data_IF_835694049735
#
_entry.id   IF_835694049735
#
_cell.length_a   1.000
_cell.length_b   1.000
_cell.length_c   1.000
_cell.angle_alpha   90.00
_cell.angle_beta   90.00
_cell.angle_gamma   90.00
#
_symmetry.space_group_name_H-M   'P 1'
#
loop_
_entity.id
_entity.type
_entity.pdbx_description
1 polymer ?
#
# COMPACT_ATOMS: atom_id res chain seq x y z
N UNK A 1 -15.59 -5.97 -8.31
CA UNK A 1 -14.89 -5.20 -8.14
C UNK A 1 -14.93 -4.32 -6.82
N UNK A 2 -16.41 -3.50 -6.44
CA UNK A 2 -16.61 -3.12 -5.06
C UNK A 2 -16.23 -4.21 -3.60
N UNK A 3 -16.91 -5.03 -3.87
CA UNK A 3 -16.98 -6.35 -3.09
C UNK A 3 -15.12 -6.50 -2.75
N UNK A 4 -14.35 -6.92 -4.07
CA UNK A 4 -13.02 -7.24 -3.88
C UNK A 4 -12.19 -5.92 -3.04
N UNK A 5 -12.45 -4.55 -2.91
CA UNK A 5 -12.07 -3.49 -2.72
C UNK A 5 -12.22 -3.37 -1.44
N UNK A 6 -13.61 -3.42 -0.96
CA UNK A 6 -14.04 -3.61 0.59
C UNK A 6 -13.02 -4.84 1.18
N UNK A 7 -13.03 -5.95 1.15
CA UNK A 7 -12.08 -6.94 1.61
C UNK A 7 -10.78 -6.65 1.62
N UNK A 8 -10.13 -6.29 0.76
CA UNK A 8 -8.69 -5.95 0.84
C UNK A 8 -8.66 -4.49 1.61
N UNK A 9 -9.61 -3.50 1.28
CA UNK A 9 -9.59 -2.27 2.66
C UNK A 9 -9.18 -3.12 4.41
N UNK A 10 -10.48 -4.01 4.26
CA UNK A 10 -10.54 -5.29 5.59
C UNK A 10 -9.31 -5.68 5.64
N UNK A 11 -8.51 -5.90 5.51
CA UNK A 11 -7.40 -6.81 5.21
C UNK A 11 -6.21 -5.71 5.65
N UNK A 12 -6.01 -4.62 4.76
CA UNK A 12 -5.32 -3.96 4.95
C UNK A 12 -5.51 -3.01 6.56
N UNK A 13 -7.05 -2.61 6.56
CA UNK A 13 -6.70 -1.77 7.93
C UNK A 13 -6.50 -2.90 9.27
N UNK A 14 -6.95 -4.16 9.23
CA UNK A 14 -6.45 -5.31 10.30
C UNK A 14 -5.11 -4.87 10.32
N UNK A 15 -4.37 -5.29 9.55
CA UNK A 15 -3.07 -5.30 9.25
C UNK A 15 -2.48 -4.65 9.96
N UNK A 16 -2.83 -3.42 9.06
CA UNK A 16 -2.30 -1.75 10.22
C UNK A 16 -2.42 -1.66 11.97
N UNK A 17 -3.79 -2.06 12.10
CA UNK A 17 -4.30 -2.72 13.49
C UNK A 17 -3.05 -3.75 14.32
N UNK A 18 -2.93 -4.41 13.42
CA UNK A 18 -2.02 -5.93 14.34
C UNK A 18 -0.32 -4.69 14.42
N UNK A 19 0.03 -4.04 13.57
CA UNK A 19 1.24 -3.52 13.45
C UNK A 19 1.45 -2.10 14.57
N UNK A 20 0.00 -1.38 14.80
CA UNK A 20 0.33 -0.83 15.48
C UNK A 20 0.11 -1.73 16.81
N UNK A 21 -0.09 -2.64 17.01
CA UNK A 21 -0.40 -3.34 18.41
C UNK A 21 0.76 -3.79 19.01
N UNK A 22 1.78 -4.27 18.27
CA UNK A 22 3.20 -4.72 18.51
C UNK A 22 3.94 -3.22 18.40
N UNK A 23 3.93 -2.31 18.17
CA UNK A 23 4.46 -1.27 18.60
C UNK A 23 5.07 -0.14 17.18
N UNK A 24 4.49 -0.51 16.10
CA UNK A 24 5.32 -0.03 15.04
C UNK A 24 3.96 1.19 14.46
N UNK A 25 4.91 1.86 14.43
CA UNK A 25 4.05 3.52 13.36
C UNK A 25 3.67 3.19 12.38
N UNK A 26 2.64 3.60 12.16
CA UNK A 26 1.99 3.45 10.71
C UNK A 26 1.04 4.65 10.33
N UNK A 27 1.03 4.67 8.56
CA UNK A 27 0.67 5.80 8.05
C UNK A 27 -0.30 5.27 6.95
N UNK A 28 -1.28 5.39 6.96
CA UNK A 28 -2.25 5.11 5.28
C UNK A 28 -2.11 6.43 4.67
N UNK A 29 -2.17 5.97 3.57
CA UNK A 29 -2.22 6.74 2.18
C UNK A 29 -3.62 5.77 1.30
N UNK A 30 -4.28 6.88 0.98
CA UNK A 30 -4.94 5.98 -0.11
C UNK A 30 -5.03 6.82 -1.71
N UNK A 31 -5.45 5.50 -2.58
CA UNK A 31 -5.58 6.45 -3.86
C UNK A 31 -6.83 6.85 -4.79
N UNK A 32 -7.45 7.38 -4.64
CA UNK A 32 -8.58 8.22 -5.19
C UNK A 32 -8.88 9.40 -6.40
N UNK A 33 -9.56 9.12 -7.57
CA UNK A 33 -9.61 10.12 -8.46
C UNK A 33 -8.16 10.70 -8.52
N UNK A 34 -7.32 9.90 -8.83
CA UNK A 34 -6.09 10.34 -9.42
C UNK A 34 -5.15 11.27 -8.69
N UNK A 35 -5.29 10.72 -7.49
CA UNK A 35 -4.93 11.70 -6.19
C UNK A 35 -4.26 10.51 -5.18
N UNK A 36 -3.38 10.94 -4.13
CA UNK A 36 -3.06 10.03 -3.37
C UNK A 36 -3.26 11.33 -2.21
N UNK A 37 -4.06 10.82 -0.89
CA UNK A 37 -4.32 11.35 -0.14
C UNK A 37 -4.15 10.90 1.33
N UNK A 38 -4.06 11.30 2.62
CA UNK A 38 -3.49 11.05 4.03
C UNK A 38 -4.63 10.64 4.75
N UNK A 39 -5.31 9.31 4.79
CA UNK A 39 -6.42 8.67 5.04
C UNK A 39 -5.69 9.00 7.13
N UNK A 40 -4.73 8.52 6.81
CA UNK A 40 -4.41 8.28 8.36
C UNK A 40 -2.51 8.70 8.39
N UNK A 41 -3.10 9.92 9.62
CA UNK A 41 -1.39 10.19 9.96
C UNK A 41 -0.83 9.18 11.04
N UNK A 42 1.02 8.95 11.19
CA UNK A 42 1.47 8.46 12.47
C UNK A 42 1.18 8.08 13.67
N UNK A 43 0.84 9.45 14.05
CA UNK A 43 0.09 9.62 15.36
C UNK A 43 -1.17 9.52 15.54
N UNK A 44 -2.26 9.15 14.75
CA UNK A 44 -3.76 8.53 14.78
C UNK A 44 -3.69 7.08 15.39
N UNK A 45 -4.65 6.61 16.00
CA UNK A 45 -4.59 4.87 15.91
C UNK A 45 -5.86 4.66 14.57
N UNK A 46 -6.02 3.44 14.41
CA UNK A 46 -6.09 3.27 12.97
C UNK A 46 -7.91 2.97 13.56
N UNK A 47 -7.75 2.44 14.57
CA UNK A 47 -9.46 2.63 14.93
C UNK A 47 -10.44 3.58 14.77
N UNK A 48 -9.66 4.78 14.92
CA UNK A 48 -10.53 6.12 15.13
C UNK A 48 -10.31 6.10 13.21
N UNK A 49 -10.03 5.66 12.65
CA UNK A 49 -10.70 6.46 11.16
C UNK A 49 -10.89 4.94 10.55
N UNK A 50 -11.77 3.50 10.92
CA UNK A 50 -12.14 2.74 9.94
C UNK A 50 -13.16 2.72 9.00
N UNK A 51 -13.88 3.53 9.52
CA UNK A 51 -15.06 4.20 8.04
C UNK A 51 -14.29 5.01 7.01
N UNK A 52 -13.54 5.41 7.37
CA UNK A 52 -12.53 6.32 6.03
C UNK A 52 -11.57 5.41 5.20
N UNK A 53 -11.01 4.12 5.60
CA UNK A 53 -10.21 2.99 5.44
C UNK A 53 -10.71 2.05 4.99
N UNK A 54 -11.81 1.75 5.15
CA UNK A 54 -12.92 0.89 4.91
C UNK A 54 -14.22 1.19 4.09
N UNK A 55 -13.99 1.71 2.91
CA UNK A 55 -15.18 2.98 2.61
C UNK A 55 -15.75 2.77 1.10
N UNK A 56 -15.26 1.71 0.62
CA UNK A 56 -15.52 1.24 -0.79
C UNK A 56 -15.45 1.87 -2.14
N UNK A 57 -14.21 3.11 -2.15
CA UNK A 57 -14.41 4.09 -2.87
C UNK A 57 -13.48 3.72 -3.96
N UNK A 58 -14.02 3.65 -5.20
CA UNK A 58 -13.04 2.99 -6.59
C UNK A 58 -13.23 4.59 -7.33
N UNK A 59 -12.20 4.64 -7.96
CA UNK A 59 -12.55 5.69 -9.26
C UNK A 59 -11.35 6.31 -9.61
N UNK A 60 -10.46 6.74 -10.66
CA UNK A 60 -9.71 7.02 -11.41
C UNK A 60 -8.22 6.31 -11.74
N UNK A 61 -7.33 7.15 -12.17
CA UNK A 61 -5.98 6.25 -12.17
C UNK A 61 -5.38 5.45 -10.97
N UNK A 62 -4.22 5.05 -10.69
CA UNK A 62 -3.29 4.72 -9.98
C UNK A 62 -2.19 5.58 -10.02
N UNK A 63 -2.74 6.82 -9.07
CA UNK A 63 -1.17 7.51 -8.42
C UNK A 63 -0.40 7.33 -7.45
N UNK A 64 0.32 6.15 -7.99
CA UNK A 64 1.40 5.63 -7.14
C UNK A 64 2.85 6.32 -6.82
N UNK A 65 3.14 7.40 -7.83
CA UNK A 65 4.14 8.39 -8.01
C UNK A 65 3.97 9.47 -6.97
N UNK A 66 2.75 10.41 -6.88
CA UNK A 66 2.16 10.98 -5.86
C UNK A 66 2.00 10.15 -3.87
N UNK A 67 1.79 8.82 -4.08
CA UNK A 67 1.97 8.23 -3.30
C UNK A 67 2.86 7.93 -2.68
N UNK A 68 3.93 7.44 -3.63
CA UNK A 68 5.78 7.21 -2.79
C UNK A 68 6.02 8.30 -2.54
N UNK A 69 5.97 9.28 -3.24
CA UNK A 69 6.45 11.20 -2.87
C UNK A 69 6.11 11.53 -1.22
N UNK A 70 4.98 11.68 -1.15
CA UNK A 70 4.64 11.60 -0.18
C UNK A 70 5.03 11.07 1.18
N UNK A 71 4.63 9.65 0.81
CA UNK A 71 5.37 8.85 1.87
C UNK A 71 6.76 8.70 2.38
N UNK A 72 7.62 9.01 1.05
CA UNK A 72 9.16 9.56 1.61
C UNK A 72 9.52 10.98 2.55
N UNK A 73 8.66 12.08 1.81
CA UNK A 73 8.84 13.18 2.84
C UNK A 73 8.50 13.00 4.05
N UNK A 74 7.62 11.81 4.57
CA UNK A 74 7.01 11.67 5.93
C UNK A 74 7.94 11.03 6.74
N UNK A 75 8.44 10.12 6.05
CA UNK A 75 10.08 9.18 6.62
C UNK A 75 11.26 9.68 6.47
N UNK A 76 11.12 10.86 5.80
CA UNK A 76 13.01 11.73 5.78
C UNK A 76 13.33 12.28 6.85
N UNK A 77 12.62 11.81 7.94
CA UNK A 77 12.92 12.41 9.19
C UNK A 77 13.11 11.54 10.29
N UNK A 78 14.26 11.21 11.12
CA UNK A 78 14.40 10.65 12.28
C UNK A 78 15.59 9.46 11.88
N UNK A 79 15.65 8.29 13.07
CA UNK A 79 16.51 7.12 13.00
C UNK A 79 15.87 6.17 12.99
N UNK A 80 15.24 5.57 12.22
CA UNK A 80 14.26 4.60 11.94
C UNK A 80 14.39 3.88 10.44
N UNK A 81 13.40 2.81 10.36
CA UNK A 81 13.47 1.71 9.38
C UNK A 81 12.46 1.72 8.64
N UNK A 82 12.02 2.75 7.87
CA UNK A 82 10.88 2.66 7.40
C UNK A 82 10.65 1.53 6.36
N UNK A 83 9.35 1.39 5.71
CA UNK A 83 9.43 0.68 4.51
C UNK A 83 8.08 1.31 4.27
N UNK A 84 7.44 0.54 2.91
CA UNK A 84 6.01 0.91 2.44
C UNK A 84 5.83 0.12 1.79
N UNK A 85 4.55 -0.31 1.87
CA UNK A 85 3.65 -1.54 1.59
C UNK A 85 2.61 -0.48 0.43
N UNK A 86 2.46 -1.41 -0.82
CA UNK A 86 1.57 -0.76 -1.46
C UNK A 86 0.46 -2.07 -1.78
N UNK A 87 -0.56 -1.78 -1.98
CA UNK A 87 -1.77 -2.77 -2.39
C UNK A 87 -2.85 -2.16 -3.37
N UNK A 88 -2.17 -2.60 -4.34
CA UNK A 88 -3.38 -1.85 -5.45
C UNK A 88 -3.44 -3.45 -6.36
N UNK A 89 -4.91 -3.05 -7.66
CA UNK A 89 -4.79 -4.24 -9.07
C UNK A 89 -4.60 -3.08 -9.82
N UNK A 90 -3.63 -2.33 -10.19
CA UNK A 90 -3.51 -1.18 -10.96
C UNK A 90 -1.80 -0.75 -10.74
N UNK A 91 -1.62 -0.63 -12.27
CA UNK A 91 -0.22 0.26 -12.54
C UNK A 91 -0.35 1.34 -12.32
N UNK A 92 1.40 2.28 -11.67
CA UNK A 92 1.24 3.93 -12.08
C UNK A 92 1.11 4.19 -12.77
N UNK A 93 0.00 5.41 -12.88
CA UNK A 93 -0.34 6.41 -14.48
C UNK A 93 0.51 6.77 -14.68
N UNK A 94 2.00 7.23 -14.08
CA UNK A 94 3.37 7.56 -15.03
C UNK A 94 4.76 6.61 -14.71
N UNK A 95 5.11 5.83 -15.63
CA UNK A 95 5.45 4.74 -14.97
C UNK A 95 7.05 5.25 -15.43
N UNK A 96 7.45 6.23 -15.93
CA UNK A 96 9.18 6.25 -16.08
C UNK A 96 9.26 7.66 -14.38
N UNK A 97 8.25 8.47 -14.73
CA UNK A 97 8.28 9.21 -13.33
C UNK A 97 8.00 8.16 -11.65
N UNK A 98 7.14 7.26 -11.74
CA UNK A 98 7.62 6.67 -10.80
C UNK A 98 8.54 5.63 -10.66
N UNK A 99 9.43 5.11 -11.51
CA UNK A 99 10.76 4.37 -11.38
C UNK A 99 11.56 5.44 -11.28
N UNK A 100 11.87 6.79 -11.59
CA UNK A 100 12.73 7.75 -11.35
C UNK A 100 12.82 7.45 -9.76
N UNK A 101 11.64 7.57 -9.39
CA UNK A 101 11.06 8.47 -7.79
C UNK A 101 11.56 6.86 -6.83
N UNK A 102 11.20 6.24 -7.22
CA UNK A 102 11.36 4.43 -6.91
C UNK A 102 13.40 4.60 -6.50
N UNK A 103 13.87 5.15 -7.42
CA UNK A 103 15.13 4.96 -7.28
C UNK A 103 15.56 5.86 -6.59
N UNK A 104 15.50 6.58 -6.85
CA UNK A 104 15.36 7.81 -5.05
C UNK A 104 15.13 7.35 -4.09
N UNK A 105 14.79 6.53 -3.69
CA UNK A 105 13.73 6.21 -2.41
C UNK A 105 14.86 5.23 -1.87
N UNK A 106 15.19 5.46 -0.45
CA UNK A 106 15.97 4.51 0.52
C UNK A 106 15.65 3.37 1.14
N UNK A 107 14.64 3.47 0.86
CA UNK A 107 13.78 2.57 1.72
C UNK A 107 12.94 1.20 0.96
N UNK A 108 12.56 0.39 1.57
CA UNK A 108 11.88 -0.76 0.67
C UNK A 108 10.27 -0.14 0.36
N UNK A 109 10.32 -0.42 -0.81
CA UNK A 109 8.55 0.05 -1.18
C UNK A 109 8.52 -1.81 -1.80
N UNK A 110 7.43 -2.16 -1.16
CA UNK A 110 7.28 -3.72 -1.08
C UNK A 110 5.37 -3.65 -2.29
N UNK A 111 5.15 -4.71 -2.91
CA UNK A 111 3.83 -4.23 -3.51
C UNK A 111 3.22 -5.60 -2.93
N UNK A 112 1.90 -5.51 -2.94
CA UNK A 112 0.71 -6.40 -3.09
C UNK A 112 -0.27 -6.29 -3.97
N UNK A 113 -0.11 -6.87 -5.08
CA UNK A 113 -1.19 -6.94 -6.34
C UNK A 113 -1.80 -7.53 -6.33
N UNK A 114 -3.44 -7.19 -6.28
CA UNK A 114 -4.62 -7.61 -6.41
C UNK A 114 -4.85 -8.10 -7.70
N UNK A 115 -4.66 -9.23 -7.82
CA UNK A 115 -5.25 -9.91 -9.40
C UNK A 115 -6.72 -10.44 -9.62
N UNK A 116 -7.24 -10.31 -10.09
CA UNK A 116 -8.95 -11.75 -10.24
C UNK A 116 -8.13 -12.12 -11.48
N UNK A 117 -8.85 -13.80 -11.52
CA UNK A 117 -8.41 -14.44 -12.44
C UNK A 117 -8.66 -13.93 -13.61
N UNK A 118 -8.07 -13.94 -14.67
CA UNK A 118 -8.31 -13.53 -16.14
C UNK A 118 -7.59 -12.08 -16.35
N UNK A 119 -7.18 -11.40 -15.83
CA UNK A 119 -6.29 -10.21 -15.38
C UNK A 119 -4.86 -10.67 -16.78
N UNK A 120 -4.61 -10.36 -17.59
CA UNK A 120 -3.52 -10.86 -18.60
C UNK A 120 -2.10 -10.02 -17.42
N UNK A 121 -1.44 -11.29 -16.92
CA UNK A 121 0.37 -10.78 -16.20
C UNK A 121 0.78 -9.37 -16.86
N UNK A 122 0.42 -8.39 -15.84
CA UNK A 122 1.44 -6.96 -16.31
C UNK A 122 2.25 -7.53 -15.13
N UNK A 123 3.38 -7.36 -15.62
CA UNK A 123 4.74 -7.59 -14.49
C UNK A 123 5.11 -6.49 -13.82
N UNK A 124 4.19 -6.36 -12.92
CA UNK A 124 4.82 -5.79 -11.46
C UNK A 124 5.85 -5.72 -10.80
N UNK A 125 6.35 -6.60 -10.99
CA UNK A 125 7.68 -6.69 -10.30
C UNK A 125 8.88 -5.84 -10.55
N UNK A 126 8.60 -5.04 -11.71
CA UNK A 126 9.43 -3.80 -11.62
C UNK A 126 8.86 -2.45 -11.15
N UNK A 127 7.98 -2.10 -10.52
CA UNK A 127 7.19 -1.65 -9.67
C UNK A 127 7.57 -1.36 -8.01
N UNK A 128 8.39 -2.27 -7.79
CA UNK A 128 8.68 -2.91 -6.03
C UNK A 128 9.94 -3.60 -6.17
N UNK A 129 10.77 -2.90 -5.00
CA UNK A 129 11.57 -4.18 -4.49
C UNK A 129 11.31 -5.36 -4.20
N UNK A 130 9.90 -5.75 -3.66
CA UNK A 130 9.11 -7.16 -3.56
C UNK A 130 8.25 -6.74 -4.01
N UNK A 131 7.87 -7.89 -4.99
CA UNK A 131 6.23 -7.69 -5.09
C UNK A 131 5.77 -9.27 -5.33
N UNK A 132 4.75 -9.30 -4.22
CA UNK A 132 3.53 -10.83 -4.24
C UNK A 132 2.46 -9.95 -4.97
N UNK A 133 1.61 -11.27 -5.12
CA UNK A 133 0.67 -11.75 -5.86
C UNK A 133 -0.56 -12.00 -4.63
N UNK A 134 -2.23 -11.38 -4.76
CA UNK A 134 -2.99 -12.11 -3.96
C UNK A 134 -4.19 -12.22 -4.62
N UNK A 135 -5.45 -12.73 -4.39
CA UNK A 135 -6.36 -13.05 -4.86
C UNK A 135 -7.45 -11.99 -3.60
N UNK A 136 -8.33 -11.15 -3.97
CA UNK A 136 -9.05 -9.90 -3.37
C UNK A 136 -9.32 -11.07 -1.96
N UNK A 137 -9.45 -12.31 -1.80
CA UNK A 137 -9.91 -13.30 -0.62
C UNK A 137 -8.66 -13.70 0.48
N UNK A 138 -7.75 -13.53 -0.36
CA UNK A 138 -6.18 -14.04 0.16
C UNK A 138 -5.06 -12.74 0.75
N UNK A 139 -5.75 -11.44 0.40
CA UNK A 139 -4.96 -10.81 1.06
C UNK A 139 -4.26 -10.39 2.34
N UNK A 140 -4.83 -10.46 3.70
CA UNK A 140 -4.05 -10.52 4.49
C UNK A 140 -3.51 -12.00 4.91
N UNK A 141 -3.80 -12.65 4.40
CA UNK A 141 -2.91 -14.28 4.47
C UNK A 141 -0.90 -13.58 4.04
N UNK A 142 -1.34 -13.06 2.62
CA UNK A 142 -0.26 -12.61 1.55
C UNK A 142 0.80 -11.68 2.50
N UNK A 143 -0.11 -10.13 3.07
CA UNK A 143 0.40 -9.52 4.06
C UNK A 143 1.08 -9.93 4.92
N UNK A 144 1.13 -10.57 5.64
CA UNK A 144 1.51 -11.32 7.04
C UNK A 144 2.74 -12.33 6.41
N UNK A 145 2.46 -12.96 5.70
CA UNK A 145 3.58 -13.66 5.00
C UNK A 145 4.80 -13.04 4.45
N UNK A 146 4.72 -11.80 3.98
CA UNK A 146 5.31 -10.72 3.43
C UNK A 146 5.71 -9.69 4.51
N UNK A 147 5.65 -9.81 5.69
CA UNK A 147 5.81 -8.87 6.60
C UNK A 147 7.20 -10.33 7.54
N UNK A 148 6.61 -10.89 7.73
CA UNK A 148 7.62 -11.81 8.02
C UNK A 148 9.13 -11.76 6.87
N UNK A 149 9.24 -11.54 5.84
CA UNK A 149 10.42 -11.72 4.87
C UNK A 149 10.85 -10.31 5.04
N UNK A 150 10.25 -9.13 5.15
CA UNK A 150 10.94 -7.92 5.47
C UNK A 150 11.44 -7.57 6.65
N UNK A 151 10.75 -8.37 7.70
CA UNK A 151 11.11 -7.93 9.63
C UNK A 151 12.26 -9.19 9.92
N UNK A 152 12.28 -10.06 9.22
CA UNK A 152 13.16 -11.43 9.65
C UNK A 152 14.15 -11.55 8.83
#
# INVERSE_FOLDING_TARGET
MRGQIEEAEVAAGGFVSALETIGVTTALVELYQDTARMVKPFQSPVESRRAAVANGAVGGSTPLTDALVLSRERVKHGNHYPFLLVISDGLPNDKEAYLSELSATQFPVVGVNIASEGRADREFDEYYNICRRADPTNVGEVLSNLTREIVF
#
